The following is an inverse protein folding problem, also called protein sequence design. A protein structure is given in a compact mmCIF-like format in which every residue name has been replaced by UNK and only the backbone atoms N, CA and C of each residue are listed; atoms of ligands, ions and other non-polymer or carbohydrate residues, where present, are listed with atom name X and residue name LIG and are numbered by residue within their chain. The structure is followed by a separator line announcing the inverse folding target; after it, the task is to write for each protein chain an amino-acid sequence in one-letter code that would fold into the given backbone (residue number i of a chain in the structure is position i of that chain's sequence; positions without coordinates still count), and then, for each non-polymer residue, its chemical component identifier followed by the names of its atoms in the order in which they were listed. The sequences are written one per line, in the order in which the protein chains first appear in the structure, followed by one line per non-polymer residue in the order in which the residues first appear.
data_IF_358685654739
#
_entry.id   IF_358685654739
#
_cell.length_a   1.000
_cell.length_b   1.000
_cell.length_c   1.000
_cell.angle_alpha   90.00
_cell.angle_beta   90.00
_cell.angle_gamma   90.00
#
_symmetry.space_group_name_H-M   'P 1'
#
loop_
_entity.id
_entity.type
_entity.pdbx_description
1 polymer ?
#
# COMPACT_ATOMS: atom_id res chain seq x y z
N UNK A 1 -31.81 28.62 -1.49
CA UNK A 1 -31.83 27.43 -1.63
C UNK A 1 -33.24 27.15 -2.28
N UNK A 2 -34.19 27.06 -1.63
CA UNK A 2 -35.70 26.63 -2.34
C UNK A 2 -35.52 27.09 -3.50
N UNK A 3 -36.00 28.61 -3.88
CA UNK A 3 -36.03 29.68 -5.06
C UNK A 3 -34.83 29.21 -6.01
N UNK A 4 -33.68 29.41 -5.65
CA UNK A 4 -32.70 28.71 -6.84
C UNK A 4 -32.74 27.75 -6.97
N UNK A 5 -32.75 26.50 -6.83
CA UNK A 5 -33.06 25.43 -6.65
C UNK A 5 -34.56 25.14 -8.12
N UNK A 6 -35.30 25.92 -8.12
CA UNK A 6 -36.69 25.99 -8.82
C UNK A 6 -36.19 27.05 -10.10
N UNK A 7 -35.41 27.80 -9.90
CA UNK A 7 -34.56 29.00 -10.84
C UNK A 7 -33.75 28.10 -11.54
N UNK A 8 -33.05 27.15 -10.69
CA UNK A 8 -32.20 26.30 -11.75
C UNK A 8 -32.68 24.94 -12.56
N UNK A 9 -33.79 24.43 -12.12
CA UNK A 9 -34.86 23.68 -12.44
C UNK A 9 -35.22 24.43 -13.68
N UNK A 10 -36.15 25.42 -13.82
CA UNK A 10 -36.97 25.71 -14.92
C UNK A 10 -35.86 26.31 -15.95
N UNK A 11 -34.34 26.48 -16.05
CA UNK A 11 -33.61 26.98 -16.60
C UNK A 11 -33.14 25.67 -17.61
N UNK A 12 -32.86 24.87 -16.57
CA UNK A 12 -32.72 23.27 -17.67
C UNK A 12 -33.45 22.64 -17.68
N UNK A 13 -35.03 23.13 -17.78
CA UNK A 13 -35.77 22.48 -18.57
C UNK A 13 -36.06 22.81 -20.00
N UNK A 14 -35.73 24.03 -20.07
CA UNK A 14 -36.19 24.87 -21.00
C UNK A 14 -35.10 25.21 -21.72
N UNK A 15 -33.73 24.89 -21.72
CA UNK A 15 -32.35 25.08 -22.06
C UNK A 15 -31.84 24.10 -22.83
N UNK A 16 -31.71 24.31 -24.50
CA UNK A 16 -31.38 22.90 -25.13
C UNK A 16 -29.63 22.89 -24.57
N UNK A 17 -29.31 22.00 -23.92
CA UNK A 17 -28.17 21.68 -23.67
C UNK A 17 -27.43 20.96 -24.61
N UNK A 18 -27.68 20.12 -25.49
CA UNK A 18 -27.08 19.76 -26.75
C UNK A 18 -25.76 20.22 -27.35
N UNK A 19 -25.67 21.59 -27.62
CA UNK A 19 -24.17 22.00 -27.82
C UNK A 19 -23.52 22.27 -27.28
N UNK A 20 -23.91 22.09 -25.33
CA UNK A 20 -22.63 21.89 -24.61
C UNK A 20 -22.27 20.56 -24.30
N UNK A 21 -23.13 19.48 -24.17
CA UNK A 21 -23.20 17.81 -24.62
C UNK A 21 -21.96 17.55 -25.87
N UNK A 22 -21.99 18.28 -27.13
CA UNK A 22 -21.54 18.05 -28.15
C UNK A 22 -19.85 18.31 -28.01
N UNK A 23 -18.85 19.00 -27.31
CA UNK A 23 -17.87 19.32 -26.95
C UNK A 23 -17.58 18.98 -25.47
N UNK A 24 -18.40 17.82 -25.00
CA UNK A 24 -17.87 17.64 -23.71
C UNK A 24 -17.08 16.24 -23.86
N UNK A 25 -15.92 16.64 -23.28
CA UNK A 25 -14.36 15.38 -23.19
C UNK A 25 -15.06 14.92 -21.85
N UNK A 26 -15.48 13.37 -21.90
CA UNK A 26 -15.22 12.87 -20.73
C UNK A 26 -14.27 12.57 -20.30
N UNK A 27 -13.95 13.35 -19.13
CA UNK A 27 -12.89 13.13 -18.24
C UNK A 27 -13.33 11.63 -17.97
N UNK A 28 -12.21 11.05 -18.23
CA UNK A 28 -12.00 9.71 -17.55
C UNK A 28 -11.40 9.52 -16.26
N UNK A 29 -11.83 8.85 -15.10
CA UNK A 29 -11.25 9.15 -13.48
C UNK A 29 -9.65 9.07 -14.08
N UNK A 30 -9.10 9.83 -13.89
CA UNK A 30 -7.44 9.68 -13.92
C UNK A 30 -7.21 8.73 -12.65
N UNK A 31 -6.60 7.48 -13.96
CA UNK A 31 -6.15 6.27 -12.91
C UNK A 31 -4.58 6.93 -12.07
N UNK A 32 -5.55 7.55 -10.98
CA UNK A 32 -4.46 7.44 -10.29
C UNK A 32 -3.90 6.14 -9.59
N UNK A 33 -2.30 6.23 -10.55
CA UNK A 33 -2.00 4.94 -10.29
C UNK A 33 -1.94 3.67 -8.75
N UNK A 34 -2.08 4.76 -8.04
CA UNK A 34 -1.90 4.14 -6.70
C UNK A 34 -3.11 4.64 -5.73
N UNK A 35 -4.39 4.01 -6.07
CA UNK A 35 -5.73 4.67 -5.29
C UNK A 35 -5.36 3.13 -4.61
N UNK A 36 -5.66 4.01 -3.23
CA UNK A 36 -5.61 2.71 -2.01
C UNK A 36 -7.03 2.32 -1.65
N UNK A 37 -6.98 0.91 -1.63
CA UNK A 37 -8.12 0.31 -1.36
C UNK A 37 -8.44 -0.07 -0.03
N UNK A 38 -9.39 -0.34 0.51
CA UNK A 38 -9.82 -0.59 1.97
C UNK A 38 -10.04 -2.31 1.60
N UNK A 39 -9.14 -3.21 2.69
CA UNK A 39 -9.67 -4.47 2.53
C UNK A 39 -9.59 -4.94 3.83
N UNK A 40 -10.96 -5.44 4.26
CA UNK A 40 -11.41 -6.14 6.01
C UNK A 40 -10.96 -7.42 6.02
N UNK A 41 -10.17 -7.60 6.71
CA UNK A 41 -9.90 -9.09 7.10
C UNK A 41 -10.20 -9.54 8.53
N UNK A 42 -10.73 -10.57 9.26
CA UNK A 42 -10.92 -10.81 10.61
C UNK A 42 -9.26 -11.77 10.99
N UNK A 43 -8.49 -11.26 12.39
CA UNK A 43 -7.81 -11.75 12.17
C UNK A 43 -8.70 -12.25 14.06
N UNK A 44 -7.58 -13.55 14.50
CA UNK A 44 -7.43 -13.73 16.08
C UNK A 44 -7.11 -12.74 16.99
N UNK A 45 -8.04 -12.42 17.67
CA UNK A 45 -7.11 -11.32 19.00
C UNK A 45 -5.62 -11.65 18.93
N UNK A 46 -4.93 -12.67 19.53
CA UNK A 46 -3.69 -12.38 19.75
C UNK A 46 -2.49 -12.41 18.57
N UNK A 47 -3.14 -12.36 17.45
CA UNK A 47 -2.63 -12.21 16.44
C UNK A 47 -2.59 -10.67 15.95
N UNK A 48 -3.76 -10.12 16.39
CA UNK A 48 -3.53 -8.14 16.43
C UNK A 48 -2.98 -8.04 17.77
N UNK A 49 -3.03 -8.38 18.73
CA UNK A 49 -2.46 -7.78 19.68
C UNK A 49 -0.91 -8.22 20.00
N UNK A 50 -0.50 -8.81 19.22
CA UNK A 50 1.51 -8.84 18.70
C UNK A 50 1.57 -8.17 17.63
N UNK A 51 0.29 -7.75 16.41
CA UNK A 51 0.53 -6.40 15.75
C UNK A 51 1.19 -5.24 16.05
N UNK A 52 0.28 -4.98 17.39
CA UNK A 52 0.02 -3.57 18.08
C UNK A 52 1.20 -3.66 18.44
N UNK A 53 2.02 -4.58 19.44
CA UNK A 53 3.49 -4.47 19.92
C UNK A 53 4.19 -4.61 19.27
N UNK A 54 4.45 -4.92 17.56
CA UNK A 54 5.35 -4.67 16.94
C UNK A 54 5.32 -3.66 16.46
N UNK A 55 4.00 -2.62 16.09
CA UNK A 55 3.95 -1.43 15.99
C UNK A 55 4.55 0.08 16.86
N UNK A 56 4.16 -0.76 17.84
CA UNK A 56 4.67 0.20 19.01
C UNK A 56 6.71 0.12 19.18
N UNK A 57 7.02 -1.21 19.10
CA UNK A 57 8.11 -1.20 19.00
C UNK A 57 9.09 -0.31 17.46
N UNK A 58 8.27 -0.14 17.18
CA UNK A 58 8.36 0.40 15.42
C UNK A 58 8.32 1.51 15.21
N UNK A 59 7.84 2.35 16.39
CA UNK A 59 6.99 4.12 16.16
C UNK A 59 5.98 4.18 14.71
N UNK A 60 5.46 2.97 14.54
CA UNK A 60 4.41 3.38 13.41
C UNK A 60 2.85 2.80 13.94
N UNK A 61 1.92 3.23 13.51
CA UNK A 61 0.60 2.81 13.13
C UNK A 61 0.27 1.29 13.17
N UNK A 62 -0.58 0.55 13.47
CA UNK A 62 -0.47 -0.54 13.10
C UNK A 62 -1.04 -1.32 11.74
N UNK A 63 -1.87 -0.09 11.10
CA UNK A 63 -2.31 -0.26 9.73
C UNK A 63 -1.14 0.04 8.31
N UNK A 64 0.19 0.76 8.71
CA UNK A 64 1.29 1.19 8.21
C UNK A 64 2.18 -0.19 8.65
N UNK A 65 2.31 -0.64 9.98
CA UNK A 65 3.24 -2.27 9.48
C UNK A 65 2.55 -2.85 8.85
N UNK A 66 1.18 -3.17 9.09
CA UNK A 66 0.79 -4.84 8.55
C UNK A 66 0.94 -4.84 6.79
N UNK A 67 0.58 -2.95 6.27
CA UNK A 67 1.08 -2.56 4.46
C UNK A 67 2.44 -2.74 4.46
N UNK A 68 3.09 -2.42 5.15
CA UNK A 68 4.86 -2.66 4.65
C UNK A 68 5.36 -4.45 4.73
N UNK A 69 5.05 -4.97 5.95
CA UNK A 69 4.93 -6.62 5.75
C UNK A 69 4.43 -6.91 4.62
N UNK A 70 2.99 -6.73 4.51
CA UNK A 70 2.14 -7.47 2.92
C UNK A 70 2.95 -7.44 1.85
N UNK A 71 3.53 -5.51 1.89
CA UNK A 71 4.06 -4.99 0.61
C UNK A 71 5.61 -6.16 0.64
N UNK A 72 6.19 -5.53 1.25
CA UNK A 72 7.44 -6.80 1.91
C UNK A 72 7.73 -8.18 1.36
N UNK A 73 6.47 -8.82 1.80
CA UNK A 73 6.82 -10.34 1.77
C UNK A 73 5.81 -10.53 0.21
N UNK A 74 5.26 -9.88 -0.27
CA UNK A 74 5.32 -9.93 -1.84
C UNK A 74 6.08 -9.69 -2.78
N UNK A 75 6.75 -8.29 -2.55
CA UNK A 75 7.93 -8.21 -2.85
C UNK A 75 8.95 -9.71 -3.18
N UNK A 76 9.18 -9.91 -2.10
CA UNK A 76 9.99 -11.00 -1.74
C UNK A 76 9.08 -12.40 -2.43
N UNK A 77 8.09 -12.54 -2.66
CA UNK A 77 7.33 -13.80 -3.26
C UNK A 77 7.10 -13.38 -5.15
N UNK A 78 7.21 -12.24 -5.31
CA UNK A 78 7.67 -11.24 -6.91
C UNK A 78 8.61 -11.58 -7.29
N UNK A 79 9.93 -11.57 -6.38
CA UNK A 79 11.30 -11.55 -6.52
C UNK A 79 11.90 -13.52 -7.10
N UNK A 80 11.17 -14.06 -6.22
CA UNK A 80 11.12 -15.27 -6.13
C UNK A 80 10.87 -16.63 -7.10
N UNK A 81 10.68 -16.01 -8.37
CA UNK A 81 10.87 -17.40 -9.28
C UNK A 81 12.39 -17.63 -10.37
N UNK A 82 13.27 -16.45 -10.09
CA UNK A 82 14.74 -16.29 -11.06
C UNK A 82 15.51 -15.42 -9.53
N UNK A 83 15.88 -15.26 -8.75
CA UNK A 83 17.41 -14.93 -8.27
C UNK A 83 18.23 -16.32 -7.79
N UNK A 84 18.93 -16.93 -8.84
CA UNK A 84 20.34 -16.93 -8.71
C UNK A 84 21.20 -16.48 -7.88
N UNK A 85 21.46 -17.13 -6.74
CA UNK A 85 22.30 -16.89 -5.75
C UNK A 85 23.64 -17.42 -6.12
N UNK A 86 24.83 -16.97 -6.33
CA UNK A 86 26.01 -17.46 -6.62
C UNK A 86 26.65 -18.26 -5.21
N UNK A 87 26.71 -19.66 -5.12
CA UNK A 87 27.53 -19.86 -3.94
C UNK A 87 28.80 -19.49 -3.15
N UNK A 88 29.22 -18.01 -3.92
CA UNK A 88 30.09 -17.34 -3.32
C UNK A 88 30.15 -16.56 -2.54
N UNK A 89 28.86 -15.97 -2.68
CA UNK A 89 27.82 -14.81 -2.07
C UNK A 89 27.56 -15.43 -0.36
N UNK A 90 27.17 -16.79 -0.48
CA UNK A 90 26.53 -17.62 0.49
C UNK A 90 27.82 -17.80 1.23
N UNK A 91 28.58 -18.43 0.97
CA UNK A 91 30.16 -18.72 1.62
C UNK A 91 30.81 -17.11 1.98
N UNK A 92 30.73 -16.43 1.49
CA UNK A 92 31.47 -15.09 1.70
C UNK A 92 30.12 -14.88 3.45
N UNK A 93 29.04 -14.27 3.18
CA UNK A 93 28.16 -14.15 4.64
C UNK A 93 28.47 -15.33 5.61
N UNK A 94 28.60 -16.54 5.14
CA UNK A 94 28.87 -17.53 6.59
C UNK A 94 30.09 -17.41 6.72
N UNK A 95 31.45 -16.55 6.10
CA UNK A 95 32.43 -16.54 6.41
C UNK A 95 32.56 -15.31 7.80
N UNK A 96 31.54 -14.20 7.42
CA UNK A 96 31.70 -12.93 7.88
C UNK A 96 30.98 -13.12 9.10
N UNK A 97 29.91 -13.79 9.24
CA UNK A 97 29.12 -14.08 10.70
C UNK A 97 29.90 -14.92 11.66
N UNK A 98 30.67 -16.11 10.79
CA UNK A 98 31.79 -16.79 11.82
C UNK A 98 32.85 -16.00 12.62
N UNK A 99 33.13 -14.94 12.20
CA UNK A 99 34.12 -13.87 12.56
C UNK A 99 33.72 -13.08 13.35
N UNK A 100 32.47 -12.94 13.08
CA UNK A 100 31.48 -11.95 14.23
C UNK A 100 31.03 -12.41 15.84
N UNK A 101 30.87 -13.46 15.22
CA UNK A 101 31.07 -14.91 16.54
C UNK A 101 32.03 -15.00 17.42
N UNK A 102 32.75 -14.86 17.42
CA UNK A 102 34.04 -15.30 17.25
C UNK A 102 35.28 -14.52 18.65
N UNK A 103 34.60 -13.00 18.53
CA UNK A 103 35.14 -11.77 19.21
C UNK A 103 34.77 -11.43 20.58
N UNK A 104 33.79 -12.51 21.03
CA UNK A 104 33.15 -11.95 22.44
C UNK A 104 33.20 -13.37 23.30
N UNK A 105 34.71 -14.18 23.74
CA UNK A 105 34.87 -14.47 24.44
C UNK A 105 36.45 -14.24 25.18
N UNK A 106 37.06 -13.23 24.45
CA UNK A 106 38.58 -13.09 25.18
C UNK A 106 38.51 -11.17 25.38
N UNK A 107 38.63 -11.02 26.68
CA UNK A 107 39.09 -9.86 27.59
C UNK A 107 38.20 -9.64 28.64
#
# INVERSE_FOLDING_TARGET
MADEMDELREYYDNTDTSALLADAVREQPEKTAEAMVTYAVRLPKPVLDALRAAAEKSGMRVSALIRTWLEERLARESAGQDKVLAVDDILALVAERSRSTGGRGAA
#
